data_IF_340040849433
#
_entry.id   IF_340040849433
#
_cell.length_a   1.000
_cell.length_b   1.000
_cell.length_c   1.000
_cell.angle_alpha   90.00
_cell.angle_beta   90.00
_cell.angle_gamma   90.00
#
_symmetry.space_group_name_H-M   'P 1'
#
loop_
_entity.id
_entity.type
_entity.pdbx_description
1 polymer ?
#
# COMPACT_ATOMS: atom_id res chain seq x y z
N UNK A 1 28.52 -27.13 34.60
CA UNK A 1 28.67 -26.37 35.87
C UNK A 1 28.74 -24.89 35.96
N UNK A 2 27.30 -24.66 36.89
CA UNK A 2 27.76 -24.20 37.82
C UNK A 2 27.83 -22.66 37.85
N UNK A 3 27.26 -21.90 38.36
CA UNK A 3 26.38 -21.16 39.12
C UNK A 3 27.38 -19.78 39.28
N UNK A 4 26.70 -18.72 39.37
CA UNK A 4 26.07 -18.10 40.70
C UNK A 4 27.26 -17.75 42.20
N UNK A 5 27.01 -16.16 42.19
CA UNK A 5 27.43 -15.09 43.16
C UNK A 5 28.79 -15.26 43.73
N UNK A 6 29.34 -14.22 44.11
CA UNK A 6 29.31 -14.55 45.96
C UNK A 6 28.61 -13.11 46.50
N UNK A 7 27.70 -13.43 47.84
CA UNK A 7 27.70 -12.00 48.65
C UNK A 7 28.58 -12.20 50.12
N UNK A 8 28.81 -11.34 50.50
CA UNK A 8 27.99 -10.93 51.67
C UNK A 8 29.53 -9.76 52.29
N UNK A 9 28.60 -8.98 53.52
CA UNK A 9 29.26 -8.68 54.94
C UNK A 9 30.17 -7.36 54.99
N UNK A 10 29.72 -6.73 55.61
CA UNK A 10 28.89 -6.13 56.66
C UNK A 10 29.26 -4.62 57.31
N UNK A 11 28.43 -3.81 57.36
CA UNK A 11 28.44 -3.13 58.85
C UNK A 11 27.35 -2.59 58.96
N UNK A 12 26.78 -3.26 60.25
CA UNK A 12 25.40 -3.40 61.35
C UNK A 12 25.79 -2.25 62.49
N UNK A 13 25.05 -1.66 62.69
CA UNK A 13 24.95 -1.13 64.52
C UNK A 13 23.47 -0.54 64.10
N UNK A 14 22.26 -0.79 64.09
CA UNK A 14 21.40 -1.17 65.40
C UNK A 14 21.28 0.28 66.25
N UNK A 15 20.72 1.20 66.35
CA UNK A 15 19.37 0.49 66.94
C UNK A 15 18.41 1.79 67.24
N UNK A 16 16.98 1.53 67.02
CA UNK A 16 15.95 2.16 67.79
C UNK A 16 14.91 3.24 67.01
N UNK A 17 13.83 2.25 66.49
CA UNK A 17 12.84 3.32 66.52
C UNK A 17 12.07 4.52 65.74
N UNK A 18 12.12 4.53 64.43
CA UNK A 18 10.38 5.71 64.23
C UNK A 18 10.59 6.96 63.45
N UNK A 19 11.87 6.95 62.49
CA UNK A 19 12.10 7.89 62.03
C UNK A 19 10.64 8.45 61.14
N UNK A 20 10.57 9.74 61.37
CA UNK A 20 10.54 11.22 60.99
C UNK A 20 9.20 11.25 59.80
N UNK A 21 8.18 11.88 60.27
CA UNK A 21 7.47 13.10 59.78
C UNK A 21 8.12 13.30 58.45
N UNK A 22 7.94 12.99 57.05
CA UNK A 22 8.02 14.12 56.42
C UNK A 22 6.97 13.64 55.64
N UNK A 23 5.44 13.08 55.55
CA UNK A 23 4.66 13.46 54.54
C UNK A 23 4.32 14.78 53.99
N UNK A 24 4.62 15.56 53.19
CA UNK A 24 3.68 16.40 52.30
C UNK A 24 4.47 16.60 51.34
N UNK A 25 4.11 16.54 50.26
CA UNK A 25 4.04 16.53 49.01
C UNK A 25 4.81 15.35 48.12
N UNK A 26 3.68 14.16 47.91
CA UNK A 26 3.49 13.63 46.73
C UNK A 26 2.18 13.33 46.04
N UNK A 27 2.01 14.62 46.17
CA UNK A 27 0.91 14.48 44.53
C UNK A 27 1.16 15.87 43.55
N UNK A 28 1.87 16.25 42.82
CA UNK A 28 1.40 16.81 41.69
C UNK A 28 2.34 16.27 40.43
N UNK A 29 1.95 15.20 39.78
CA UNK A 29 2.28 14.75 38.47
C UNK A 29 0.93 15.20 38.09
N UNK A 30 1.03 16.73 37.32
CA UNK A 30 0.49 17.60 36.35
C UNK A 30 0.92 18.39 35.64
N UNK A 31 0.86 18.32 34.74
CA UNK A 31 0.44 18.18 33.26
C UNK A 31 1.04 18.29 32.03
N UNK A 32 2.14 17.65 31.28
CA UNK A 32 2.66 17.57 29.84
C UNK A 32 1.43 17.23 28.98
N UNK A 33 0.88 18.11 28.18
CA UNK A 33 -0.10 17.16 26.92
C UNK A 33 0.59 16.16 26.69
N UNK A 34 0.21 14.98 26.73
CA UNK A 34 0.48 14.02 25.64
C UNK A 34 -0.01 14.72 24.22
N UNK A 35 1.12 14.96 23.44
CA UNK A 35 0.86 14.65 21.95
C UNK A 35 -0.05 13.67 21.87
N UNK A 36 -1.76 13.52 22.17
CA UNK A 36 -1.75 12.05 21.51
C UNK A 36 -1.38 12.46 20.23
N UNK A 37 -0.91 11.10 19.95
CA UNK A 37 -0.40 10.29 18.51
C UNK A 37 -1.67 10.18 17.90
N UNK A 38 -2.37 11.20 16.82
CA UNK A 38 -3.43 11.43 16.60
C UNK A 38 -2.56 10.26 15.16
N UNK A 39 -2.98 9.33 14.98
CA UNK A 39 -2.60 8.33 14.18
C UNK A 39 -3.80 9.29 12.91
N UNK A 40 -3.13 10.04 12.20
CA UNK A 40 -4.21 10.83 11.20
C UNK A 40 -5.38 9.57 10.33
N UNK A 41 -6.41 9.18 11.15
CA UNK A 41 -7.04 8.43 10.60
C UNK A 41 -7.21 9.51 9.01
N UNK A 42 -6.88 9.03 8.02
CA UNK A 42 -7.71 9.53 6.63
C UNK A 42 -8.98 10.40 6.74
N UNK A 43 -9.19 11.25 7.23
CA UNK A 43 -10.61 11.19 6.55
C UNK A 43 -10.37 11.88 5.25
N UNK A 44 -11.02 11.43 4.54
CA UNK A 44 -11.29 11.34 3.56
C UNK A 44 -11.93 12.73 3.37
N UNK A 45 -10.91 13.42 3.90
CA UNK A 45 -11.72 15.01 3.40
C UNK A 45 -10.70 15.00 1.91
N UNK A 46 -11.67 15.38 0.52
CA UNK A 46 -10.81 15.76 -0.66
C UNK A 46 -9.98 16.29 -0.67
N UNK A 47 -9.02 17.17 0.48
CA UNK A 47 -7.72 17.84 0.63
C UNK A 47 -6.75 17.14 -0.63
N UNK A 48 -6.57 17.79 -1.25
CA UNK A 48 -5.44 17.00 -2.81
C UNK A 48 -4.24 17.56 -1.83
N UNK A 49 -3.87 15.80 -1.22
CA UNK A 49 -2.58 15.60 -0.47
C UNK A 49 -1.15 16.14 -1.52
N UNK A 50 -0.84 17.27 -0.81
CA UNK A 50 0.92 17.85 -1.07
C UNK A 50 1.71 16.38 -1.14
N UNK A 51 2.38 15.79 -2.22
CA UNK A 51 3.00 14.88 -2.04
C UNK A 51 4.12 14.99 -0.85
N UNK A 52 4.64 16.58 -0.99
CA UNK A 52 5.64 16.64 0.21
C UNK A 52 5.02 16.47 1.36
N UNK A 53 3.90 16.32 1.75
CA UNK A 53 3.38 15.99 2.82
C UNK A 53 3.46 14.32 3.21
N UNK A 54 3.62 13.38 2.35
CA UNK A 54 3.89 11.99 2.52
C UNK A 54 5.13 11.59 2.73
N UNK A 55 5.12 11.32 3.82
CA UNK A 55 7.20 10.46 4.24
C UNK A 55 6.78 9.54 5.27
N UNK A 56 8.10 8.92 4.87
CA UNK A 56 8.07 7.15 5.54
C UNK A 56 7.09 6.54 4.88
N UNK A 57 6.74 5.17 5.41
CA UNK A 57 6.18 4.05 5.15
C UNK A 57 5.00 4.56 3.83
N UNK A 58 4.33 5.27 4.36
CA UNK A 58 2.51 5.65 3.45
C UNK A 58 3.58 6.26 2.18
N UNK A 59 4.59 7.02 2.03
CA UNK A 59 4.74 7.64 0.77
C UNK A 59 5.74 6.20 -0.04
N UNK A 60 5.89 4.78 0.52
CA UNK A 60 6.28 4.07 0.09
C UNK A 60 5.14 3.12 -0.82
N UNK A 61 4.07 2.74 -0.30
CA UNK A 61 2.63 2.29 -0.10
C UNK A 61 1.80 3.14 -1.23
N UNK A 62 1.86 4.65 -1.62
CA UNK A 62 1.42 4.98 -2.47
C UNK A 62 2.14 4.45 -3.77
N UNK A 63 1.32 4.12 -4.69
CA UNK A 63 1.72 3.55 -5.65
C UNK A 63 2.41 4.82 -6.80
N UNK A 64 1.76 6.29 -6.67
CA UNK A 64 1.68 7.24 -7.67
C UNK A 64 3.15 8.05 -7.37
N UNK A 65 3.80 7.86 -5.84
CA UNK A 65 4.45 8.19 -5.55
C UNK A 65 5.80 7.23 -5.66
N UNK A 66 5.67 5.97 -5.24
CA UNK A 66 6.74 5.35 -4.84
C UNK A 66 7.84 5.01 -6.44
N UNK A 67 8.88 5.20 -6.25
CA UNK A 67 9.99 4.69 -7.13
C UNK A 67 10.81 4.05 -7.03
N UNK A 68 10.06 2.90 -6.02
CA UNK A 68 11.28 1.94 -5.71
C UNK A 68 12.49 2.12 -5.09
N UNK A 69 13.32 1.08 -5.80
CA UNK A 69 15.08 1.21 -5.76
C UNK A 69 15.60 2.44 -6.31
N UNK A 70 14.86 3.47 -7.22
CA UNK A 70 14.75 4.65 -7.71
C UNK A 70 15.13 5.73 -6.96
N UNK A 71 14.90 5.69 -5.73
CA UNK A 71 15.09 6.69 -4.81
C UNK A 71 16.62 7.25 -4.36
N UNK A 72 17.09 7.92 -4.99
CA UNK A 72 18.32 8.70 -4.74
C UNK A 72 18.24 9.02 -3.14
N UNK A 73 19.82 8.47 -2.58
CA UNK A 73 20.05 8.84 -1.22
C UNK A 73 19.47 10.38 -0.60
N UNK A 74 19.75 11.08 -0.83
CA UNK A 74 19.33 12.28 -0.34
C UNK A 74 17.80 12.20 -0.35
N UNK A 75 17.19 11.83 -1.04
CA UNK A 75 15.43 11.19 -1.73
C UNK A 75 15.14 10.75 -0.34
N UNK A 76 15.76 9.56 0.27
CA UNK A 76 15.35 8.71 0.80
C UNK A 76 15.60 9.20 2.43
N UNK A 77 16.22 10.14 2.75
CA UNK A 77 16.60 10.95 3.76
C UNK A 77 15.86 11.44 4.23
N UNK A 78 15.49 12.90 3.25
CA UNK A 78 14.54 13.78 3.09
C UNK A 78 13.08 13.10 3.85
N UNK A 79 12.49 12.09 3.13
CA UNK A 79 11.55 11.71 3.12
C UNK A 79 11.39 10.41 3.96
N UNK A 80 12.67 10.22 4.82
CA UNK A 80 12.89 9.47 5.74
C UNK A 80 12.48 7.67 5.75
N UNK A 81 12.97 7.62 4.44
CA UNK A 81 12.52 6.03 4.45
C UNK A 81 14.04 5.77 4.17
N UNK A 82 15.55 6.27 4.51
CA UNK A 82 16.16 5.87 4.63
C UNK A 82 16.38 4.09 5.31
N UNK A 83 17.00 3.36 5.52
CA UNK A 83 17.01 1.67 6.21
C UNK A 83 15.79 1.52 5.79
N UNK A 84 14.43 1.20 5.34
CA UNK A 84 13.44 0.72 4.55
C UNK A 84 13.43 0.16 3.41
N UNK A 85 14.60 0.46 2.93
CA UNK A 85 14.96 -0.45 1.81
C UNK A 85 16.69 -0.68 1.23
N UNK A 86 17.19 -2.08 0.78
CA UNK A 86 18.34 -1.83 0.37
C UNK A 86 19.10 -0.95 0.03
N UNK A 87 20.36 -0.70 0.36
CA UNK A 87 21.30 0.59 -0.33
C UNK A 87 21.90 0.57 -1.52
N UNK A 88 21.00 -0.26 -2.48
CA UNK A 88 21.53 -0.05 -3.78
C UNK A 88 20.52 0.83 -4.49
N UNK A 89 20.48 1.35 -5.19
CA UNK A 89 20.17 2.80 -6.19
C UNK A 89 20.32 2.31 -7.63
N UNK A 90 18.85 2.24 -8.30
CA UNK A 90 18.56 1.50 -10.04
C UNK A 90 18.36 2.71 -10.20
N UNK A 91 18.08 2.60 -11.47
CA UNK A 91 17.96 3.69 -12.24
C UNK A 91 16.33 3.32 -12.75
N UNK A 92 15.46 3.93 -13.33
CA UNK A 92 14.16 3.39 -13.77
C UNK A 92 14.73 2.36 -15.37
N UNK A 93 15.35 2.26 -15.96
CA UNK A 93 15.91 1.60 -17.10
C UNK A 93 16.05 -0.19 -16.54
N UNK A 94 17.22 0.31 -15.59
CA UNK A 94 17.25 -0.77 -14.87
C UNK A 94 16.39 -1.39 -14.15
N UNK A 95 15.26 -1.19 -13.79
CA UNK A 95 14.04 -1.54 -12.73
C UNK A 95 13.28 -1.89 -13.73
N UNK A 96 13.11 -1.43 -15.16
CA UNK A 96 12.89 -2.37 -16.02
C UNK A 96 13.22 -3.51 -16.60
N UNK A 97 14.35 -3.90 -16.89
CA UNK A 97 14.99 -4.95 -17.06
C UNK A 97 14.67 -5.76 -16.01
N UNK A 98 14.77 -5.39 -14.97
CA UNK A 98 14.33 -6.48 -13.67
C UNK A 98 12.70 -7.05 -14.09
N UNK A 99 11.97 -6.22 -14.25
CA UNK A 99 10.32 -6.74 -14.23
C UNK A 99 9.95 -7.10 -15.60
N UNK A 100 11.54 -7.08 -16.82
CA UNK A 100 11.00 -7.65 -18.05
C UNK A 100 11.15 -8.85 -17.77
N UNK A 101 12.22 -9.34 -17.32
CA UNK A 101 12.73 -10.36 -16.99
C UNK A 101 12.13 -11.82 -15.98
N UNK A 102 11.11 -10.47 -15.11
CA UNK A 102 10.51 -11.04 -13.98
C UNK A 102 8.98 -11.90 -14.79
N UNK A 103 8.68 -10.94 -15.75
CA UNK A 103 7.68 -11.49 -16.52
C UNK A 103 7.84 -12.55 -17.34
N UNK A 104 8.89 -12.38 -18.27
CA UNK A 104 9.73 -13.72 -18.99
C UNK A 104 9.82 -15.07 -18.28
N UNK A 105 9.74 -14.88 -17.15
CA UNK A 105 9.92 -16.46 -16.38
C UNK A 105 8.99 -16.91 -15.70
N UNK A 106 7.73 -16.14 -16.14
CA UNK A 106 5.83 -16.87 -15.53
C UNK A 106 5.73 -17.49 -17.43
N UNK A 107 5.70 -18.94 -17.03
CA UNK A 107 4.95 -19.66 -17.94
C UNK A 107 3.50 -19.06 -18.38
N UNK A 108 2.61 -19.17 -17.22
CA UNK A 108 1.45 -18.98 -17.51
C UNK A 108 1.31 -17.43 -17.81
N UNK A 109 0.34 -17.09 -18.46
CA UNK A 109 -0.54 -15.71 -18.86
C UNK A 109 -0.72 -15.20 -17.64
N UNK A 110 -2.21 -16.08 -16.44
CA UNK A 110 -2.81 -15.68 -15.60
C UNK A 110 -0.97 -15.33 -14.47
N UNK A 111 -0.68 -15.73 -14.35
CA UNK A 111 0.63 -15.65 -13.41
C UNK A 111 1.57 -14.47 -14.09
N UNK A 112 1.60 -13.90 -15.24
CA UNK A 112 2.48 -12.97 -15.74
C UNK A 112 0.95 -11.61 -15.47
N UNK A 113 -0.01 -12.06 -15.56
CA UNK A 113 -1.08 -10.68 -15.41
C UNK A 113 -0.88 -9.86 -13.65
N UNK A 114 -1.07 -11.51 -12.84
CA UNK A 114 -0.79 -10.91 -11.34
C UNK A 114 -0.04 -10.48 -10.91
N UNK A 115 1.33 -10.43 -11.74
CA UNK A 115 2.41 -9.79 -11.45
C UNK A 115 2.40 -8.55 -11.92
N UNK A 116 1.84 -7.97 -12.86
CA UNK A 116 1.77 -6.48 -13.51
C UNK A 116 0.90 -6.03 -12.60
N UNK A 117 -0.65 -6.43 -12.04
CA UNK A 117 -1.50 -5.90 -11.42
C UNK A 117 -0.63 -5.53 -9.80
N UNK A 118 0.41 -6.47 -9.59
CA UNK A 118 0.79 -5.91 -8.23
C UNK A 118 1.94 -4.79 -8.07
N UNK A 119 2.49 -5.33 -10.00
CA UNK A 119 3.50 -3.99 -9.79
C UNK A 119 2.68 -2.56 -10.04
N UNK A 120 1.93 -2.77 -10.54
CA UNK A 120 0.35 -1.40 -11.01
C UNK A 120 0.34 -1.07 -9.14
N UNK A 121 -0.03 -2.04 -8.54
CA UNK A 121 -0.73 -1.50 -7.25
C UNK A 121 1.20 -0.88 -6.38
N UNK A 122 2.36 -1.53 -6.81
CA UNK A 122 3.70 -1.09 -6.09
C UNK A 122 3.85 0.31 -6.72
N UNK A 123 4.07 0.44 -8.18
CA UNK A 123 4.66 1.81 -8.63
C UNK A 123 4.09 1.54 -10.17
N UNK A 124 3.01 2.71 -10.22
CA UNK A 124 2.15 3.20 -11.33
C UNK A 124 3.17 3.33 -12.64
N UNK A 125 4.48 4.21 -12.33
CA UNK A 125 5.05 4.92 -13.61
C UNK A 125 5.66 3.43 -13.73
N UNK A 126 6.18 2.81 -13.05
CA UNK A 126 7.22 1.84 -13.36
C UNK A 126 6.32 0.90 -14.59
N UNK A 127 5.00 0.68 -14.05
CA UNK A 127 4.13 -0.21 -15.10
C UNK A 127 3.83 0.29 -16.27
N UNK A 128 3.38 1.73 -16.00
CA UNK A 128 2.99 1.76 -17.38
C UNK A 128 3.94 1.98 -18.69
N UNK A 129 5.30 2.69 -17.85
CA UNK A 129 6.65 2.56 -18.73
C UNK A 129 6.83 1.28 -19.55
N UNK A 130 6.71 0.25 -18.55
CA UNK A 130 7.20 -1.37 -18.85
C UNK A 130 5.96 -1.51 -19.98
N UNK A 131 4.67 -1.45 -20.00
CA UNK A 131 3.99 -1.18 -20.70
C UNK A 131 3.78 -0.73 -22.17
N UNK A 132 4.64 0.26 -22.10
CA UNK A 132 4.54 1.35 -23.13
C UNK A 132 5.70 0.76 -23.86
N UNK A 133 6.74 0.28 -22.92
CA UNK A 133 7.91 -0.69 -23.87
C UNK A 133 7.78 -1.64 -25.14
N UNK A 134 6.59 -2.43 -24.13
CA UNK A 134 6.68 -3.61 -24.38
C UNK A 134 5.21 -4.13 -24.95
N UNK A 135 4.40 -2.58 -25.34
CA UNK A 135 3.11 -3.03 -25.88
C UNK A 135 2.38 -4.49 -26.57
N UNK A 136 3.28 -4.57 -27.32
CA UNK A 136 2.85 -6.03 -28.32
C UNK A 136 3.10 -7.67 -27.89
N UNK A 137 3.73 -7.47 -26.75
CA UNK A 137 4.09 -8.76 -25.59
C UNK A 137 3.66 -8.62 -24.18
N UNK A 138 2.55 -7.24 -24.07
CA UNK A 138 1.79 -7.49 -22.76
C UNK A 138 0.64 -7.39 -23.13
N UNK A 139 0.30 -6.58 -24.12
CA UNK A 139 -1.16 -6.31 -24.51
C UNK A 139 -2.07 -7.39 -24.48
N UNK A 140 -1.70 -8.65 -24.55
CA UNK A 140 -2.81 -9.80 -24.30
C UNK A 140 -2.97 -10.22 -23.52
N UNK A 141 -1.45 -9.79 -22.07
CA UNK A 141 -1.56 -10.61 -20.52
C UNK A 141 -2.77 -9.06 -19.77
N UNK A 142 -2.18 -8.06 -20.14
CA UNK A 142 -3.26 -6.98 -19.20
C UNK A 142 -4.88 -6.96 -19.48
N UNK A 143 -5.10 -7.37 -21.25
CA UNK A 143 -6.25 -7.18 -21.32
C UNK A 143 -7.00 -8.60 -22.20
N UNK A 144 -7.21 -8.48 -23.51
CA UNK A 144 -7.71 -9.66 -24.30
C UNK A 144 -6.32 -10.76 -24.42
N UNK A 145 -6.82 -12.03 -24.71
CA UNK A 145 -7.28 -12.74 -23.91
C UNK A 145 -7.14 -12.98 -22.43
N UNK A 146 -6.40 -12.31 -21.93
CA UNK A 146 -6.04 -12.95 -20.24
C UNK A 146 -6.38 -12.39 -19.30
N UNK A 147 -7.35 -11.34 -19.72
CA UNK A 147 -8.30 -10.52 -18.51
C UNK A 147 -9.75 -11.03 -18.36
N UNK A 148 -9.92 -12.01 -19.51
CA UNK A 148 -11.16 -12.94 -19.27
C UNK A 148 -11.21 -13.95 -18.21
N UNK A 149 -10.03 -14.89 -18.49
CA UNK A 149 -9.58 -15.81 -17.50
C UNK A 149 -9.38 -15.30 -16.18
N UNK A 150 -9.02 -14.04 -16.00
CA UNK A 150 -9.13 -13.18 -14.76
C UNK A 150 -9.81 -13.10 -14.56
N UNK A 151 -11.23 -12.62 -15.22
CA UNK A 151 -12.53 -12.35 -14.16
C UNK A 151 -12.66 -13.59 -14.05
N UNK A 152 -13.14 -14.46 -14.75
CA UNK A 152 -13.30 -15.61 -14.23
C UNK A 152 -13.11 -16.53 -12.74
N UNK A 153 -11.70 -16.35 -12.69
CA UNK A 153 -10.93 -16.75 -11.83
C UNK A 153 -10.65 -15.11 -10.53
N UNK A 154 -11.44 -14.27 -10.64
CA UNK A 154 -11.45 -13.02 -10.16
C UNK A 154 -11.15 -13.37 -8.62
N UNK A 155 -11.84 -14.13 -7.80
CA UNK A 155 -12.30 -14.50 -6.79
C UNK A 155 -11.02 -15.19 -5.69
N UNK A 156 -10.09 -15.81 -6.92
CA UNK A 156 -9.14 -16.62 -6.63
C UNK A 156 -8.04 -15.65 -6.49
N UNK A 157 -7.65 -14.79 -6.97
CA UNK A 157 -6.72 -13.77 -7.54
C UNK A 157 -6.96 -12.56 -7.22
N UNK A 158 -8.07 -12.10 -6.35
CA UNK A 158 -8.07 -11.00 -5.66
C UNK A 158 -7.51 -10.77 -4.67
N UNK A 159 -6.31 -9.41 -4.83
CA UNK A 159 -5.38 -9.13 -3.56
C UNK A 159 -5.90 -7.66 -3.28
N UNK A 160 -5.79 -6.61 -4.13
CA UNK A 160 -5.90 -5.30 -3.72
C UNK A 160 -7.14 -4.74 -4.23
N UNK A 161 -8.08 -4.16 -3.91
CA UNK A 161 -9.46 -3.25 -4.16
C UNK A 161 -8.74 -2.64 -5.66
N UNK A 162 -9.48 -2.59 -6.76
CA UNK A 162 -9.16 -1.58 -7.74
C UNK A 162 -10.73 -1.10 -8.30
N UNK A 163 -11.00 0.08 -8.35
CA UNK A 163 -12.00 0.82 -8.53
C UNK A 163 -13.50 0.60 -7.33
N UNK A 164 -14.75 0.56 -7.73
CA UNK A 164 -15.61 1.07 -6.89
C UNK A 164 -16.86 -0.15 -7.43
N UNK A 165 -17.38 -0.52 -6.29
CA UNK A 165 -18.37 -1.40 -6.56
C UNK A 165 -19.43 -1.14 -6.35
N UNK A 166 -20.57 -0.64 -6.46
CA UNK A 166 -22.45 -0.29 -6.17
C UNK A 166 -23.05 -1.44 -6.76
N UNK A 167 -23.88 -2.10 -5.42
CA UNK A 167 -24.91 -2.79 -5.12
C UNK A 167 -26.05 -2.32 -6.15
N UNK A 168 -27.62 -3.34 -6.21
CA UNK A 168 -28.69 -2.80 -6.17
C UNK A 168 -29.33 -2.65 -4.65
N UNK A 169 -28.40 -3.24 -3.63
CA UNK A 169 -28.53 -2.29 -2.27
C UNK A 169 -28.19 -0.99 -1.88
N UNK A 170 -27.80 -0.48 -2.64
CA UNK A 170 -26.96 0.88 -2.39
C UNK A 170 -28.22 2.03 -2.97
N UNK A 171 -29.26 1.53 -2.80
CA UNK A 171 -29.79 2.37 -4.02
C UNK A 171 -30.45 3.30 -2.95
N UNK A 172 -30.29 4.94 -3.15
CA UNK A 172 -30.28 6.10 -1.68
C UNK A 172 -29.08 6.44 -1.40
N UNK A 173 -27.84 5.68 -1.72
CA UNK A 173 -26.76 6.12 -1.11
C UNK A 173 -25.76 5.90 -1.88
N UNK A 174 -25.83 5.92 -2.99
CA UNK A 174 -24.79 5.27 -4.09
C UNK A 174 -23.68 7.11 -3.83
N UNK A 175 -24.73 8.04 -3.68
CA UNK A 175 -23.26 9.39 -3.51
C UNK A 175 -22.50 9.08 -2.54
N UNK A 176 -22.95 8.67 -1.19
CA UNK A 176 -22.07 8.52 0.00
C UNK A 176 -20.80 7.54 -0.34
N UNK A 177 -21.08 6.46 -1.68
CA UNK A 177 -20.39 5.19 -1.21
C UNK A 177 -19.13 6.17 -2.80
N UNK A 178 -19.66 6.83 -3.92
CA UNK A 178 -18.80 7.81 -4.61
C UNK A 178 -17.66 8.54 -3.55
N UNK A 179 -18.28 9.48 -2.41
CA UNK A 179 -17.45 10.12 -1.52
C UNK A 179 -15.93 8.83 -1.12
N UNK A 180 -16.53 7.67 -1.15
CA UNK A 180 -15.33 7.22 -0.72
C UNK A 180 -13.83 7.30 -1.45
N UNK A 181 -14.26 7.33 -2.57
CA UNK A 181 -13.14 7.31 -3.93
C UNK A 181 -12.13 8.39 -3.48
N UNK A 182 -10.71 7.97 -3.14
CA UNK A 182 -9.91 8.89 -2.83
C UNK A 182 -9.39 10.10 -3.91
N UNK A 183 -9.84 10.01 -5.17
CA UNK A 183 -9.21 11.19 -6.23
C UNK A 183 -10.81 11.90 -6.33
N UNK A 184 -10.69 13.08 -5.76
CA UNK A 184 -12.01 14.03 -6.32
C UNK A 184 -11.68 14.77 -7.89
N UNK A 185 -10.40 14.71 -8.71
CA UNK A 185 -11.02 14.92 -10.14
C UNK A 185 -11.13 13.67 -10.58
N UNK A 186 -12.02 13.10 -10.68
CA UNK A 186 -12.42 11.93 -11.77
C UNK A 186 -12.65 12.46 -13.09
N UNK A 187 -12.18 12.26 -14.40
CA UNK A 187 -12.28 12.85 -15.84
C UNK A 187 -13.01 11.82 -17.03
N UNK A 188 -12.79 10.58 -16.32
CA UNK A 188 -13.24 9.54 -16.96
C UNK A 188 -13.78 8.32 -16.45
N UNK A 189 -14.70 7.51 -16.73
CA UNK A 189 -15.25 6.35 -15.94
C UNK A 189 -15.66 5.11 -17.06
N UNK A 190 -15.15 4.13 -16.31
CA UNK A 190 -15.84 2.26 -17.32
C UNK A 190 -16.65 2.13 -16.20
N UNK A 191 -17.53 1.50 -16.61
CA UNK A 191 -18.34 0.47 -15.89
C UNK A 191 -19.28 -0.16 -16.50
N UNK A 192 -19.43 -1.72 -15.37
CA UNK A 192 -20.25 -2.96 -16.03
C UNK A 192 -21.03 -3.63 -14.80
N UNK A 193 -21.71 -4.23 -15.60
CA UNK A 193 -22.66 -4.50 -14.59
C UNK A 193 -22.18 -6.41 -14.60
N UNK A 194 -20.91 -6.49 -15.44
CA UNK A 194 -20.70 -8.24 -15.26
C UNK A 194 -21.37 -8.84 -15.82
N UNK A 195 -22.74 -8.75 -16.80
CA UNK A 195 -23.97 -9.48 -17.57
C UNK A 195 -23.25 -10.39 -18.69
N UNK A 196 -22.07 -9.65 -19.35
CA UNK A 196 -21.66 -10.19 -20.70
C UNK A 196 -20.51 -9.79 -20.68
N UNK A 197 -19.46 -10.38 -20.26
CA UNK A 197 -18.07 -10.57 -20.16
C UNK A 197 -17.60 -11.04 -21.60
N UNK A 198 -17.60 -10.62 -22.82
CA UNK A 198 -17.09 -10.67 -23.82
C UNK A 198 -17.90 -12.04 -24.33
N UNK A 199 -16.91 -12.94 -24.63
CA UNK A 199 -17.48 -14.50 -24.82
C UNK A 199 -17.73 -14.97 -24.12
N UNK A 200 -17.40 -15.12 -22.87
CA UNK A 200 -17.68 -15.53 -21.30
C UNK A 200 -18.93 -15.87 -20.52
N UNK A 201 -19.71 -14.98 -20.83
CA UNK A 201 -21.42 -14.98 -20.52
C UNK A 201 -21.17 -14.07 -19.13
N UNK A 202 -22.08 -14.30 -18.48
CA UNK A 202 -22.32 -13.43 -17.25
C UNK A 202 -21.08 -13.96 -16.06
N UNK A 203 -20.43 -13.13 -15.31
CA UNK A 203 -19.68 -12.86 -14.02
C UNK A 203 -19.58 -12.22 -13.45
N UNK A 204 -21.28 -11.14 -13.34
CA UNK A 204 -21.63 -10.47 -12.18
C UNK A 204 -20.20 -9.78 -11.72
N UNK A 205 -20.30 -9.81 -10.50
CA UNK A 205 -19.02 -8.91 -10.21
C UNK A 205 -17.60 -9.13 -9.78
N UNK A 206 -17.25 -10.05 -10.33
CA UNK A 206 -16.11 -10.77 -11.53
C UNK A 206 -15.54 -10.14 -12.25
N UNK A 207 -16.44 -9.54 -13.17
CA UNK A 207 -16.35 -8.59 -14.27
C UNK A 207 -15.21 -7.38 -14.55
N UNK A 208 -15.27 -7.05 -12.90
CA UNK A 208 -14.37 -5.82 -12.49
C UNK A 208 -13.15 -5.68 -13.09
N UNK A 209 -12.46 -7.02 -13.36
CA UNK A 209 -11.03 -6.55 -14.19
C UNK A 209 -11.07 -6.30 -15.36
N UNK A 210 -12.61 -6.05 -15.88
CA UNK A 210 -12.48 -5.37 -17.48
C UNK A 210 -12.64 -3.91 -17.62
N UNK A 211 -13.52 -3.04 -16.55
CA UNK A 211 -13.34 -1.72 -16.56
C UNK A 211 -11.61 -1.53 -16.11
N UNK A 212 -11.14 -2.00 -15.36
CA UNK A 212 -9.39 -1.91 -14.99
C UNK A 212 -8.43 -2.27 -16.03
N UNK A 213 -8.85 -3.28 -16.74
CA UNK A 213 -7.58 -3.42 -18.06
C UNK A 213 -8.26 -2.32 -19.28
N UNK A 214 -9.34 -1.79 -19.29
CA UNK A 214 -9.56 -0.86 -20.41
C UNK A 214 -9.30 0.47 -19.61
N UNK A 215 -8.78 0.73 -18.57
CA UNK A 215 -8.16 2.20 -17.86
C UNK A 215 -6.62 2.29 -18.32
N UNK A 216 -6.21 0.70 -18.23
CA UNK A 216 -4.95 0.72 -19.02
C UNK A 216 -4.83 1.30 -20.17
N UNK A 217 -5.44 0.74 -21.08
CA UNK A 217 -5.55 1.17 -22.36
C UNK A 217 -5.75 2.64 -23.00
N UNK A 218 -6.03 3.53 -21.75
CA UNK A 218 -6.45 5.09 -22.29
C UNK A 218 -5.30 6.04 -21.94
N UNK A 219 -4.05 5.45 -21.29
CA UNK A 219 -3.06 5.69 -21.00
C UNK A 219 -2.11 6.02 -22.18
#
# INVERSE_FOLDING_TARGET
MFSALPKSVQAVCASGAGRCSALNNLNKVSSSPRKEQLRCQHHASGDIICPSMVQGIDHIRDPRLNKGLAFSLRERQQLGIHGLMPPTIKNQDQQIEVCRESVRRFQEDLNKFTYLAELQDRNERLFYRLLSENVEELMPVVYTPTVGLACQKFGLIFRRPRGLFITTHDRGHCFDILKNWPEPDVRAIVVTDGERILGLGDLGACGMGIPVGKEHLRV
#
